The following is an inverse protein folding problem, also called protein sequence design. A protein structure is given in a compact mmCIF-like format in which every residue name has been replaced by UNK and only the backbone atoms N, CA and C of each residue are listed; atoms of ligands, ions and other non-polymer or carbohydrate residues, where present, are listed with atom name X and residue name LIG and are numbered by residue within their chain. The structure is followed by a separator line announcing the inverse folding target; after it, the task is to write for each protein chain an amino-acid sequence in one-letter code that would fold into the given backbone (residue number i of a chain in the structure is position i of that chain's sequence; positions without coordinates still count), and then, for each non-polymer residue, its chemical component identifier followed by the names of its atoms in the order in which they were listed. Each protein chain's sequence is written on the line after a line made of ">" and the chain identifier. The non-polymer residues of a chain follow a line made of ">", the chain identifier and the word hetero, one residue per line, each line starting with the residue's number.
data_IF_294834719876
#
_entry.id   IF_294834719876
#
_cell.length_a   1.000
_cell.length_b   1.000
_cell.length_c   1.000
_cell.angle_alpha   90.00
_cell.angle_beta   90.00
_cell.angle_gamma   90.00
#
_symmetry.space_group_name_H-M   'P 1'
#
loop_
_entity.id
_entity.type
_entity.pdbx_description
1 polymer ?
#
# COMPACT_ATOMS: atom_id res chain seq x y z
N UNK A 1 -16.11 2.79 -21.76
CA UNK A 1 -14.35 2.51 -21.93
C UNK A 1 -14.19 1.46 -20.68
N UNK A 2 -13.47 0.38 -21.54
CA UNK A 2 -13.10 -0.55 -19.73
C UNK A 2 -12.06 -0.21 -18.77
N UNK A 3 -12.23 -0.81 -17.56
CA UNK A 3 -11.71 0.23 -16.46
C UNK A 3 -10.65 -0.89 -16.05
N UNK A 4 -9.61 -1.05 -15.96
CA UNK A 4 -8.50 -1.97 -15.05
C UNK A 4 -7.95 -1.14 -13.20
N UNK A 5 -8.57 -2.28 -13.06
CA UNK A 5 -8.35 -2.55 -11.20
C UNK A 5 -6.94 -3.03 -10.80
N UNK A 6 -6.06 -2.10 -10.05
CA UNK A 6 -4.73 -2.62 -9.84
C UNK A 6 -4.91 -3.02 -8.15
N UNK A 7 -4.30 -3.78 -7.66
CA UNK A 7 -3.01 -3.64 -6.31
C UNK A 7 -1.88 -2.96 -6.36
N UNK A 8 -1.68 -1.99 -5.65
CA UNK A 8 -0.05 -1.85 -5.61
C UNK A 8 0.95 -1.92 -4.39
N UNK A 9 1.79 -2.81 -4.18
CA UNK A 9 2.65 -2.68 -3.22
C UNK A 9 3.70 -1.80 -3.34
N UNK A 10 3.85 -0.88 -2.03
CA UNK A 10 5.16 -0.15 -1.91
C UNK A 10 6.03 -0.72 -0.89
N UNK A 11 7.61 -0.37 -0.91
CA UNK A 11 8.43 -0.99 0.12
C UNK A 11 7.63 0.24 1.28
N UNK A 12 8.97 0.02 2.37
CA UNK A 12 9.22 0.66 3.75
C UNK A 12 9.72 2.26 3.05
N UNK A 13 8.81 3.63 3.16
CA UNK A 13 9.83 4.80 2.96
C UNK A 13 11.10 4.61 4.15
N UNK A 14 10.60 3.87 5.05
CA UNK A 14 12.23 4.43 6.09
C UNK A 14 12.96 3.32 5.82
N UNK A 15 14.40 4.13 5.12
CA UNK A 15 15.17 3.41 5.19
C UNK A 15 15.92 2.02 5.43
N UNK A 16 16.07 0.88 4.87
CA UNK A 16 16.47 -0.30 6.06
C UNK A 16 15.36 -0.76 7.34
N UNK A 17 13.84 -0.27 6.71
CA UNK A 17 13.27 -1.12 7.17
C UNK A 17 12.15 -1.70 6.59
N UNK A 18 11.99 -2.29 5.69
CA UNK A 18 11.41 -3.02 4.70
C UNK A 18 10.70 -4.44 5.12
N UNK A 19 9.89 -4.27 6.35
CA UNK A 19 9.31 -5.37 7.15
C UNK A 19 8.02 -5.41 6.68
N UNK A 20 7.40 -6.47 6.48
CA UNK A 20 6.15 -6.59 5.99
C UNK A 20 4.77 -5.71 6.82
N UNK A 21 5.03 -5.22 7.80
CA UNK A 21 4.00 -4.52 8.80
C UNK A 21 4.19 -3.23 8.48
N UNK A 22 5.87 -2.57 7.54
CA UNK A 22 5.86 -1.46 7.35
C UNK A 22 5.51 -0.82 5.47
N UNK A 23 5.09 -2.01 4.73
CA UNK A 23 5.18 -2.29 3.36
C UNK A 23 3.16 -1.13 3.20
N UNK A 24 3.46 -0.35 2.09
CA UNK A 24 2.17 0.20 2.04
C UNK A 24 1.42 -0.54 0.58
N UNK A 25 -0.07 -0.65 0.86
CA UNK A 25 -0.87 -1.11 -0.02
C UNK A 25 -1.70 0.07 -0.95
N UNK A 26 -1.87 0.27 -2.24
CA UNK A 26 -2.98 0.84 -2.40
C UNK A 26 -3.48 0.15 -3.44
N UNK A 27 -4.79 1.20 -3.81
CA UNK A 27 -5.26 0.51 -5.46
C UNK A 27 -5.55 1.69 -6.57
N UNK A 28 -4.83 1.05 -7.62
CA UNK A 28 -4.96 2.06 -8.87
C UNK A 28 -5.49 1.58 -9.62
N UNK A 29 -6.59 2.71 -10.55
CA UNK A 29 -7.77 2.16 -11.64
C UNK A 29 -7.30 3.04 -12.55
N UNK A 30 -7.51 2.10 -13.50
CA UNK A 30 -6.83 3.12 -14.94
C UNK A 30 -8.06 2.78 -16.04
N UNK A 31 -8.98 3.84 -16.05
CA UNK A 31 -9.51 3.91 -17.79
C UNK A 31 -8.66 4.18 -18.72
N UNK A 32 -9.42 3.26 -19.39
CA UNK A 32 -8.95 3.26 -21.37
C UNK A 32 -9.56 5.16 -21.64
N UNK A 33 -10.08 5.64 -21.30
CA UNK A 33 -10.15 7.33 -21.76
C UNK A 33 -8.97 8.06 -21.28
N UNK A 34 -7.81 7.58 -20.81
CA UNK A 34 -6.68 8.15 -19.99
C UNK A 34 -6.66 8.69 -18.69
N UNK A 35 -7.90 8.61 -18.21
CA UNK A 35 -8.16 9.14 -16.74
C UNK A 35 -7.41 7.38 -15.86
N UNK A 36 -6.16 8.17 -14.77
CA UNK A 36 -6.04 6.94 -14.15
C UNK A 36 -5.59 7.25 -12.72
N UNK A 37 -5.88 6.65 -11.21
CA UNK A 37 -5.80 7.39 -9.97
C UNK A 37 -5.29 6.19 -9.14
N UNK A 38 -4.66 6.77 -8.05
CA UNK A 38 -4.14 6.00 -7.04
C UNK A 38 -5.26 6.34 -5.42
N UNK A 39 -5.83 5.28 -5.00
CA UNK A 39 -6.66 5.36 -3.75
C UNK A 39 -6.19 4.46 -2.70
N UNK A 40 -5.55 4.90 -1.46
CA UNK A 40 -4.89 4.39 -0.28
C UNK A 40 -5.15 5.34 1.28
N UNK A 41 -5.11 4.69 2.01
CA UNK A 41 -4.76 5.19 3.38
C UNK A 41 -3.21 5.85 3.82
N UNK A 42 -3.43 7.10 3.99
CA UNK A 42 -2.88 7.99 5.06
C UNK A 42 -2.56 8.14 6.40
N UNK A 43 -1.22 8.62 7.41
CA UNK A 43 -1.66 8.73 8.35
C UNK A 43 -0.97 7.58 9.41
N UNK A 44 -1.74 7.56 10.27
CA UNK A 44 -1.52 6.68 12.07
C UNK A 44 -2.25 5.59 11.89
N UNK A 45 -3.04 4.91 12.91
CA UNK A 45 -3.36 4.04 13.29
C UNK A 45 -4.34 5.00 14.58
N UNK A 46 -5.50 4.78 14.36
CA UNK A 46 -6.75 6.01 14.49
C UNK A 46 -7.13 6.80 14.05
N UNK A 47 -6.36 7.42 12.99
CA UNK A 47 -6.30 8.62 12.25
C UNK A 47 -5.98 8.54 11.14
N UNK A 48 -6.39 7.29 10.27
CA UNK A 48 -6.23 7.58 8.71
C UNK A 48 -7.38 8.43 7.86
N UNK A 49 -6.62 8.65 6.85
CA UNK A 49 -7.22 9.25 5.83
C UNK A 49 -7.26 8.53 4.58
N UNK A 50 -8.32 8.40 3.97
CA UNK A 50 -8.82 7.72 2.38
C UNK A 50 -8.28 9.25 1.40
N UNK A 51 -7.12 9.26 0.53
CA UNK A 51 -6.89 9.78 -0.35
C UNK A 51 -6.68 9.33 -1.96
N UNK A 52 -7.18 10.25 -3.02
CA UNK A 52 -7.24 9.98 -3.43
C UNK A 52 -6.38 10.92 -4.74
N UNK A 53 -5.38 10.22 -5.59
CA UNK A 53 -3.82 10.95 -6.13
C UNK A 53 -4.66 10.95 -7.58
N UNK A 54 -5.64 11.29 -8.54
CA UNK A 54 -5.60 11.73 -9.76
C UNK A 54 -4.41 11.61 -10.43
N UNK A 55 -4.29 11.09 -11.83
CA UNK A 55 -2.86 11.01 -12.81
C UNK A 55 -1.59 10.48 -11.72
N UNK A 56 -1.95 10.19 -10.80
CA UNK A 56 -0.48 9.53 -9.95
C UNK A 56 0.03 8.18 -10.57
N UNK A 57 0.83 7.93 -11.31
CA UNK A 57 1.38 6.95 -12.30
C UNK A 57 2.14 5.93 -11.53
N UNK A 58 1.98 4.53 -10.85
CA UNK A 58 2.99 4.03 -9.58
C UNK A 58 4.28 3.72 -10.21
N UNK A 59 4.15 3.37 -11.50
CA UNK A 59 5.58 3.26 -12.23
C UNK A 59 6.73 4.05 -12.52
N UNK A 60 5.93 5.03 -11.49
CA UNK A 60 7.33 5.93 -11.55
C UNK A 60 7.41 6.53 -10.50
N UNK A 61 7.29 5.45 -9.56
CA UNK A 61 7.82 5.46 -7.76
C UNK A 61 9.05 4.54 -7.74
N UNK A 62 9.80 5.09 -7.17
CA UNK A 62 11.17 4.44 -6.77
C UNK A 62 10.88 3.16 -5.60
N UNK A 63 9.92 3.29 -4.57
CA UNK A 63 9.56 2.65 -3.72
C UNK A 63 8.52 1.29 -4.05
N UNK A 64 7.95 1.81 -5.73
CA UNK A 64 7.22 0.53 -6.18
C UNK A 64 7.81 -0.55 -6.18
N UNK A 65 6.91 -1.67 -5.64
CA UNK A 65 7.78 -3.09 -5.09
C UNK A 65 6.97 -4.24 -6.49
N UNK A 66 6.03 -4.27 -6.19
CA UNK A 66 4.67 -4.79 -6.82
C UNK A 66 3.73 -4.39 -7.09
N UNK A 67 2.79 -4.89 -8.37
CA UNK A 67 1.47 -4.65 -8.83
C UNK A 67 1.21 -5.98 -9.33
N UNK A 68 -0.19 -5.83 -9.11
CA UNK A 68 -1.15 -7.11 -9.68
C UNK A 68 -1.93 -6.37 -10.40
N UNK A 69 -2.74 -6.78 -11.31
CA UNK A 69 -3.69 -6.47 -11.83
C UNK A 69 -5.10 -7.45 -11.39
N UNK A 70 -5.83 -7.09 -10.67
CA UNK A 70 -6.99 -7.43 -9.77
C UNK A 70 -7.86 -8.18 -11.04
N UNK A 71 -8.67 -6.86 -12.07
CA UNK A 71 -9.30 -7.31 -13.08
C UNK A 71 -9.42 -6.15 -14.43
N UNK A 72 -10.07 -6.35 -15.08
CA UNK A 72 -10.82 -5.53 -16.06
C UNK A 72 -12.27 -5.95 -16.26
N UNK A 73 -12.75 -4.20 -15.60
CA UNK A 73 -14.57 -4.22 -15.68
C UNK A 73 -15.21 -3.33 -16.86
N UNK A 74 -15.73 -4.01 -17.65
CA UNK A 74 -16.39 -3.63 -19.10
C UNK A 74 -17.43 -2.29 -18.32
N UNK A 75 -17.13 -1.09 -19.14
CA UNK A 75 -18.43 -0.25 -19.13
C UNK A 75 -19.76 -0.42 -19.13
N UNK A 76 -20.24 -1.59 -19.28
CA UNK A 76 -21.68 -2.05 -19.35
C UNK A 76 -21.86 -2.70 -18.26
N UNK A 77 -21.11 -2.60 -17.51
CA UNK A 77 -20.97 -3.17 -16.12
C UNK A 77 -20.60 -1.96 -15.21
N UNK A 78 -20.32 -1.04 -15.40
CA UNK A 78 -19.76 0.19 -14.37
C UNK A 78 -18.48 1.10 -15.08
N UNK A 79 -19.22 2.48 -14.79
CA UNK A 79 -18.58 3.75 -15.63
C UNK A 79 -17.01 3.43 -14.38
N UNK A 80 -16.44 4.37 -14.63
CA UNK A 80 -14.85 4.45 -13.83
C UNK A 80 -15.50 5.19 -12.57
N UNK A 81 -16.62 6.11 -12.86
CA UNK A 81 -16.63 7.00 -11.72
C UNK A 81 -17.65 6.69 -10.81
N UNK A 82 -18.51 5.25 -11.31
CA UNK A 82 -18.82 4.27 -9.98
C UNK A 82 -18.12 3.68 -9.45
N UNK A 83 -17.46 3.08 -10.03
CA UNK A 83 -16.29 2.20 -9.33
C UNK A 83 -15.15 2.88 -8.27
N UNK A 84 -14.72 4.19 -8.87
CA UNK A 84 -14.09 5.21 -7.87
C UNK A 84 -15.13 5.61 -6.77
N UNK A 85 -16.39 5.44 -6.59
CA UNK A 85 -17.27 6.22 -5.78
C UNK A 85 -17.75 5.12 -4.90
N UNK A 86 -17.51 3.73 -5.50
CA UNK A 86 -17.79 2.83 -4.46
C UNK A 86 -16.35 2.18 -3.43
N UNK A 87 -15.02 2.47 -4.23
CA UNK A 87 -13.92 2.62 -3.49
C UNK A 87 -14.25 3.54 -2.40
N UNK A 88 -14.36 5.01 -2.40
CA UNK A 88 -14.25 5.96 -2.06
C UNK A 88 -14.74 5.94 -0.65
N UNK A 89 -16.33 4.74 -0.84
CA UNK A 89 -17.37 4.91 0.38
C UNK A 89 -16.75 4.01 0.77
N UNK A 90 -15.57 3.01 0.72
CA UNK A 90 -15.07 1.91 1.75
C UNK A 90 -14.82 2.47 2.95
N UNK A 91 -15.28 2.02 4.33
CA UNK A 91 -15.51 2.79 5.51
C UNK A 91 -13.72 2.87 5.75
N UNK A 92 -12.98 3.61 6.51
CA UNK A 92 -11.88 4.04 7.29
C UNK A 92 -12.09 3.01 8.37
N UNK A 93 -11.99 2.50 9.22
CA UNK A 93 -11.63 2.55 10.74
C UNK A 93 -10.59 3.15 11.17
N UNK A 94 -10.84 4.07 12.38
CA UNK A 94 -10.57 4.94 13.21
C UNK A 94 -10.69 4.62 14.35
N UNK A 95 -11.57 3.30 14.47
CA UNK A 95 -11.87 3.47 16.06
C UNK A 95 -10.99 3.39 17.36
N UNK A 96 -11.01 3.94 18.34
CA UNK A 96 -9.55 3.68 19.28
C UNK A 96 -9.37 2.69 19.89
N UNK A 97 -10.49 2.26 20.07
CA UNK A 97 -10.37 0.71 20.48
C UNK A 97 -9.56 -0.46 19.63
N UNK A 98 -10.01 -0.51 18.49
CA UNK A 98 -9.05 -1.37 17.55
C UNK A 98 -7.20 -1.69 17.80
N UNK A 99 -7.02 -2.73 17.88
CA UNK A 99 -6.05 -2.98 18.24
C UNK A 99 -4.61 -2.91 17.41
N UNK A 100 -4.71 -1.85 16.61
CA UNK A 100 -3.69 -1.60 15.66
C UNK A 100 -3.23 -2.82 14.21
N UNK A 101 -4.60 -3.76 14.17
CA UNK A 101 -5.25 -4.57 13.35
C UNK A 101 -5.26 -3.61 11.72
N UNK A 102 -6.33 -2.46 11.79
CA UNK A 102 -6.22 -1.80 10.78
C UNK A 102 -4.99 -1.26 10.22
N UNK A 103 -5.23 -1.12 8.82
CA UNK A 103 -4.31 -0.48 7.96
C UNK A 103 -4.11 -0.39 6.28
N UNK A 104 -3.72 0.19 5.87
CA UNK A 104 -4.08 0.39 4.45
C UNK A 104 -3.60 -1.32 3.94
N UNK A 105 -3.73 -2.12 3.91
CA UNK A 105 -3.41 -3.18 3.62
C UNK A 105 -5.40 -3.80 3.88
N UNK A 106 -5.92 -3.80 4.92
CA UNK A 106 -7.13 -4.37 5.22
C UNK A 106 -8.06 -3.45 4.96
N UNK A 107 -7.26 -2.05 4.38
CA UNK A 107 -8.49 -1.17 3.58
C UNK A 107 -8.73 -1.75 2.16
N UNK A 108 -7.80 -2.01 1.73
CA UNK A 108 -7.56 -2.69 0.20
C UNK A 108 -8.56 -3.84 0.50
N UNK A 109 -8.34 -4.62 1.32
CA UNK A 109 -9.26 -6.05 1.54
C UNK A 109 -10.88 -5.36 1.68
N UNK A 110 -11.35 -4.43 2.01
CA UNK A 110 -12.79 -3.85 2.40
C UNK A 110 -13.09 -3.44 1.22
N UNK A 111 -12.13 -2.71 0.35
CA UNK A 111 -12.52 -2.02 -0.87
C UNK A 111 -12.90 -2.71 -2.16
N UNK A 112 -11.60 -4.15 -1.82
CA UNK A 112 -11.61 -5.17 -3.12
C UNK A 112 -13.34 -6.03 -2.58
N UNK A 113 -13.51 -5.99 -1.38
CA UNK A 113 -15.07 -6.47 -0.75
C UNK A 113 -16.25 -6.00 -1.26
N UNK A 114 -16.17 -4.47 -1.41
CA UNK A 114 -16.99 -3.57 -1.72
C UNK A 114 -17.52 -3.59 -3.21
N UNK A 115 -16.05 -3.86 -4.07
CA UNK A 115 -16.24 -3.99 -5.01
C UNK A 115 -17.27 -5.70 -5.89
N UNK A 116 -16.49 -6.57 -5.47
CA UNK A 116 -17.34 -7.60 -5.66
C UNK A 116 -18.70 -7.81 -4.83
N UNK A 117 -19.34 -7.21 -3.80
CA UNK A 117 -20.56 -6.92 -3.52
C UNK A 117 -21.29 -5.98 -4.27
N UNK A 118 -20.72 -5.25 -5.36
CA UNK A 118 -21.46 -4.19 -6.46
C UNK A 118 -21.40 -4.88 -7.55
N UNK A 119 -20.76 -6.26 -7.65
CA UNK A 119 -20.61 -6.95 -8.56
C UNK A 119 -19.81 -6.77 -10.06
N UNK A 120 -18.80 -5.78 -9.45
CA UNK A 120 -17.62 -5.44 -10.24
C UNK A 120 -16.67 -6.67 -10.33
N UNK A 121 -16.44 -7.17 -9.19
CA UNK A 121 -15.28 -8.32 -9.11
C UNK A 121 -16.00 -9.47 -8.76
N UNK A 122 -15.65 -10.76 -9.38
CA UNK A 122 -16.47 -12.16 -8.63
C UNK A 122 -15.22 -12.38 -7.16
N UNK A 123 -15.79 -13.46 -6.58
CA UNK A 123 -15.11 -13.94 -5.61
C UNK A 123 -14.03 -14.75 -5.94
N UNK A 124 -13.55 -14.92 -6.79
CA UNK A 124 -12.36 -15.56 -7.34
C UNK A 124 -11.10 -14.68 -7.79
N UNK A 125 -11.74 -13.39 -8.58
CA UNK A 125 -10.54 -12.57 -8.64
C UNK A 125 -10.31 -11.55 -7.14
N UNK A 126 -11.31 -11.54 -6.43
CA UNK A 126 -11.07 -11.08 -4.95
C UNK A 126 -9.89 -11.61 -4.05
N UNK A 127 -10.49 -12.83 -4.37
CA UNK A 127 -9.69 -14.12 -3.39
C UNK A 127 -8.25 -14.13 -4.00
N UNK A 128 -8.10 -14.17 -5.44
CA UNK A 128 -6.18 -14.13 -6.23
C UNK A 128 -5.64 -12.73 -6.04
N UNK A 129 -6.18 -11.96 -5.68
CA UNK A 129 -5.83 -10.67 -5.52
C UNK A 129 -5.54 -10.26 -4.47
N UNK A 130 -5.95 -10.57 -3.05
CA UNK A 130 -5.91 -10.82 -1.27
C UNK A 130 -4.99 -11.76 -1.30
N UNK A 131 -4.59 -13.20 -2.11
CA UNK A 131 -3.19 -13.80 -1.79
C UNK A 131 -2.23 -13.23 -2.69
N UNK A 132 -2.42 -12.81 -3.85
CA UNK A 132 -1.13 -12.18 -4.18
C UNK A 132 -0.34 -10.70 -3.55
N UNK A 133 -1.74 -9.82 -2.98
CA UNK A 133 -1.11 -8.80 -1.99
C UNK A 133 -0.35 -9.40 -0.70
N UNK A 134 -1.20 -10.68 -0.32
CA UNK A 134 -0.33 -10.96 1.12
C UNK A 134 0.99 -11.41 0.44
N UNK A 135 1.21 -12.42 -0.34
CA UNK A 135 2.44 -12.83 -1.30
C UNK A 135 3.59 -12.06 -1.33
N UNK A 136 3.04 -10.75 -1.96
CA UNK A 136 4.13 -9.31 -2.32
C UNK A 136 4.20 -8.96 -0.65
N UNK A 137 3.53 -8.48 0.84
CA UNK A 137 3.87 -8.25 1.25
C UNK A 137 4.81 -8.78 2.12
N UNK A 138 3.95 -10.70 2.46
CA UNK A 138 5.20 -11.45 3.35
C UNK A 138 6.53 -11.52 2.52
N UNK A 139 7.21 -11.36 1.00
CA UNK A 139 8.05 -11.31 0.41
C UNK A 139 9.39 -10.47 0.80
N UNK A 140 8.53 -8.95 2.39
CA UNK A 140 9.59 -8.37 2.91
C UNK A 140 10.53 -8.78 3.90
N UNK A 141 11.81 -8.15 4.29
CA UNK A 141 12.42 -8.58 4.97
C UNK A 141 11.73 -9.17 6.62
N UNK A 142 12.08 -10.28 7.34
CA UNK A 142 11.58 -10.70 8.39
C UNK A 142 12.85 -9.54 9.52
N UNK A 143 11.88 -9.23 10.43
CA UNK A 143 12.71 -8.68 11.85
C UNK A 143 13.11 -9.14 12.41
N UNK A 144 13.79 -10.40 12.39
CA UNK A 144 14.79 -11.18 13.17
C UNK A 144 16.07 -10.76 12.77
N UNK A 145 16.37 -10.13 11.56
CA UNK A 145 17.62 -9.50 11.25
C UNK A 145 17.69 -8.06 12.31
N UNK A 146 17.11 -7.45 12.40
CA UNK A 146 16.74 -6.00 13.47
C UNK A 146 17.24 -6.11 14.56
N UNK A 147 17.21 -6.94 15.45
CA UNK A 147 17.65 -7.12 16.71
C UNK A 147 19.08 -7.60 16.87
N UNK A 148 19.86 -6.55 16.46
CA UNK A 148 22.23 -7.01 16.84
C UNK A 148 21.73 -7.27 18.46
N UNK A 149 21.28 -7.92 18.66
CA UNK A 149 21.92 -8.35 19.76
C UNK A 149 23.66 -9.23 19.60
N UNK A 150 24.56 -8.37 19.57
CA UNK A 150 25.88 -8.77 20.01
C UNK A 150 26.34 -8.10 18.25
N UNK A 151 26.86 -6.70 18.88
CA UNK A 151 28.00 -6.62 19.17
C UNK A 151 28.31 -5.22 19.50
N UNK A 152 28.72 -5.62 20.72
CA UNK A 152 29.47 -4.60 21.57
C UNK A 152 30.58 -3.88 20.17
N UNK A 153 30.26 -3.14 19.60
CA UNK A 153 31.32 -2.08 19.19
C UNK A 153 31.79 -0.88 19.91
N UNK A 154 32.74 -1.02 20.84
CA UNK A 154 33.77 0.30 21.32
C UNK A 154 33.40 1.03 20.85
N UNK A 155 32.88 2.52 21.05
CA UNK A 155 33.26 3.45 21.17
C UNK A 155 34.18 3.92 22.19
N UNK A 156 35.36 3.59 22.42
CA UNK A 156 36.55 3.86 22.61
C UNK A 156 37.62 4.83 21.67
N UNK A 157 37.80 5.94 22.30
CA UNK A 157 38.95 6.88 21.62
C UNK A 157 39.91 6.09 20.75
N UNK A 158 40.03 7.42 19.76
CA UNK A 158 41.18 7.80 19.83
C UNK A 158 40.87 8.99 18.54
N UNK A 159 41.27 10.38 18.49
CA UNK A 159 42.10 11.43 18.02
C UNK A 159 41.86 12.14 16.77
N UNK A 160 40.53 12.36 16.60
CA UNK A 160 41.62 13.54 15.61
C UNK A 160 41.58 15.07 16.39
N UNK A 161 43.31 14.87 16.37
CA UNK A 161 43.56 16.71 16.58
C UNK A 161 43.70 17.48 15.22
N UNK A 162 43.09 18.29 14.96
CA UNK A 162 43.74 19.29 14.04
C UNK A 162 43.33 20.69 14.00
N UNK A 163 42.72 21.58 15.03
CA UNK A 163 42.64 22.86 15.17
C UNK A 163 43.02 23.97 15.18
N UNK A 164 43.98 24.57 13.95
CA UNK A 164 45.20 25.33 13.70
C UNK A 164 45.00 26.84 14.56
N UNK A 165 46.34 26.96 14.99
CA UNK A 165 46.37 28.15 15.70
C UNK A 165 46.20 29.65 14.50
N UNK A 166 45.42 30.48 15.19
CA UNK A 166 46.11 31.94 14.77
C UNK A 166 45.33 32.86 15.75
#
# INVERSE_FOLDING_TARGET
>A
MPTEIFIIVYRSPIEGRDYYKNRHAALWVNSSDGFYTLLGLEGIHGSFELVERPFNNPWESDIKEHDHKVTTVAEEIASKDRIIDVLKRTEVNNDPKDTGDYDCRKWVLDALMNLETNGYLTEAERKAALDAMIGFVMGAKDEEGAFAFSTCYQFNSHRDTNLALD
#
